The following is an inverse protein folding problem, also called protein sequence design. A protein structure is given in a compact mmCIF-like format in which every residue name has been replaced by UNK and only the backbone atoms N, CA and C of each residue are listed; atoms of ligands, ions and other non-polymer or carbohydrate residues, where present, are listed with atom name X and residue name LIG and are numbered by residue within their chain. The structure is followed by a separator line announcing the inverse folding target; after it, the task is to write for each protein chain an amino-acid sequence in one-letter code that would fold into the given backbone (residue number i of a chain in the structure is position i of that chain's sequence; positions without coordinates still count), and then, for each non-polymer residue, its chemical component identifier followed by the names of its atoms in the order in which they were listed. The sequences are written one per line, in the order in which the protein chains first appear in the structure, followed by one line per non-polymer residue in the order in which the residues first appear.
data_IF_061026927706
#
_entry.id   IF_061026927706
#
_cell.length_a   1.000
_cell.length_b   1.000
_cell.length_c   1.000
_cell.angle_alpha   90.00
_cell.angle_beta   90.00
_cell.angle_gamma   90.00
#
_symmetry.space_group_name_H-M   'P 1'
#
loop_
_entity.id
_entity.type
_entity.pdbx_description
1 polymer ?
#
# COMPACT_ATOMS: atom_id res chain seq x y z
N UNK A 1 44.27 -31.03 25.22
CA UNK A 1 42.97 -31.35 25.72
C UNK A 1 41.99 -31.20 24.83
N UNK A 2 41.79 -32.47 24.29
CA UNK A 2 40.69 -32.48 23.28
C UNK A 2 39.44 -33.03 24.20
N UNK A 3 38.09 -32.49 24.68
CA UNK A 3 36.83 -32.50 24.53
C UNK A 3 35.56 -32.68 23.63
N UNK A 4 35.21 -34.00 22.89
CA UNK A 4 34.48 -34.39 22.15
C UNK A 4 33.43 -34.74 22.79
N UNK A 5 31.92 -34.45 23.02
CA UNK A 5 30.84 -34.84 23.47
C UNK A 5 30.02 -34.75 22.05
N UNK A 6 29.70 -35.90 21.45
CA UNK A 6 28.41 -36.08 20.77
C UNK A 6 27.16 -36.80 21.33
N UNK A 7 26.26 -35.90 21.32
CA UNK A 7 25.08 -37.21 21.36
C UNK A 7 24.12 -36.30 20.00
N UNK A 8 23.73 -37.93 19.44
CA UNK A 8 22.59 -37.50 18.50
C UNK A 8 21.35 -38.55 19.46
N UNK A 9 20.38 -38.04 19.64
CA UNK A 9 18.73 -39.16 20.02
C UNK A 9 17.58 -38.54 18.76
N UNK A 10 17.81 -39.56 18.40
CA UNK A 10 16.38 -39.49 17.40
C UNK A 10 15.32 -40.12 17.89
N UNK A 11 14.03 -40.72 17.52
CA UNK A 11 12.71 -40.94 17.34
C UNK A 11 11.63 -40.10 17.64
N UNK A 12 10.29 -40.27 17.33
CA UNK A 12 9.79 -41.35 16.46
C UNK A 12 8.25 -41.03 16.39
N UNK A 13 7.25 -41.20 15.12
CA UNK A 13 5.89 -41.39 15.48
C UNK A 13 5.03 -40.20 15.92
N UNK A 14 3.46 -40.08 15.51
CA UNK A 14 2.85 -41.44 14.66
C UNK A 14 1.70 -40.81 13.70
N UNK A 15 1.97 -41.44 12.79
CA UNK A 15 0.89 -41.13 11.39
C UNK A 15 -0.41 -41.31 12.15
N UNK A 16 -1.47 -40.85 12.18
CA UNK A 16 -3.12 -40.93 12.33
C UNK A 16 -3.60 -41.39 11.28
N UNK A 17 -4.14 -42.59 10.77
CA UNK A 17 -4.67 -43.05 9.96
C UNK A 17 -5.81 -43.19 9.48
N UNK A 18 -6.30 -43.68 7.86
CA UNK A 18 -7.82 -43.36 7.51
C UNK A 18 -8.30 -44.75 8.28
N UNK A 19 -9.75 -44.78 8.39
CA UNK A 19 -10.24 -45.87 8.23
C UNK A 19 -11.60 -45.79 7.97
N UNK A 20 -12.27 -46.07 6.52
CA UNK A 20 -13.42 -45.91 6.41
C UNK A 20 -14.34 -47.27 6.95
N UNK A 21 -15.78 -47.24 7.11
CA UNK A 21 -16.53 -48.02 7.55
C UNK A 21 -17.89 -47.83 6.92
N UNK A 22 -18.35 -48.53 5.55
CA UNK A 22 -20.11 -48.79 5.15
C UNK A 22 -21.38 -49.47 5.63
N UNK A 23 -22.41 -48.99 4.76
CA UNK A 23 -23.60 -49.93 4.90
C UNK A 23 -24.31 -49.24 6.52
N UNK A 24 -25.51 -49.75 6.21
CA UNK A 24 -26.34 -49.46 5.54
C UNK A 24 -27.64 -49.12 6.51
N UNK A 25 -29.00 -48.65 5.84
CA UNK A 25 -30.22 -48.89 6.20
C UNK A 25 -31.63 -48.00 5.46
N UNK A 26 -32.22 -48.98 3.57
CA UNK A 26 -33.13 -48.42 2.97
C UNK A 26 -34.40 -48.93 3.56
N UNK A 27 -34.91 -48.02 4.05
CA UNK A 27 -36.50 -48.04 3.69
C UNK A 27 -37.29 -46.45 4.49
N UNK A 28 -38.15 -45.85 3.56
CA UNK A 28 -38.64 -46.22 2.66
C UNK A 28 -39.80 -44.74 2.47
N UNK A 29 -40.42 -44.85 1.35
CA UNK A 29 -41.57 -44.01 1.40
C UNK A 29 -41.38 -42.97 0.24
N UNK A 30 -41.77 -43.08 -1.01
CA UNK A 30 -42.34 -42.25 -1.99
C UNK A 30 -43.07 -41.08 -1.76
N UNK A 31 -42.78 -39.83 -1.38
CA UNK A 31 -43.48 -38.17 -1.95
C UNK A 31 -42.42 -37.60 -2.67
N UNK A 32 -43.15 -37.49 -3.94
CA UNK A 32 -42.94 -36.44 -5.07
C UNK A 32 -42.38 -35.03 -4.50
N UNK A 33 -41.56 -34.78 -4.06
CA UNK A 33 -41.09 -33.18 -4.23
C UNK A 33 -40.39 -33.19 -4.56
N UNK A 34 -39.68 -32.70 -5.98
CA UNK A 34 -38.59 -32.33 -6.68
C UNK A 34 -38.66 -30.93 -5.98
N UNK A 35 -37.30 -30.89 -5.20
CA UNK A 35 -37.00 -29.57 -4.42
C UNK A 35 -35.87 -29.38 -5.52
N UNK A 36 -36.08 -28.34 -6.44
CA UNK A 36 -35.45 -27.86 -7.22
C UNK A 36 -33.95 -27.33 -6.28
N UNK A 37 -32.77 -27.92 -6.10
CA UNK A 37 -31.53 -27.84 -5.75
C UNK A 37 -31.40 -26.26 -6.11
N UNK A 38 -31.06 -25.54 -5.86
CA UNK A 38 -30.57 -24.28 -6.48
C UNK A 38 -28.85 -24.43 -6.88
N UNK A 39 -28.95 -24.32 -8.05
CA UNK A 39 -28.28 -24.91 -9.18
C UNK A 39 -27.08 -23.84 -8.82
N UNK A 40 -26.10 -24.10 -7.89
CA UNK A 40 -25.24 -23.30 -7.01
C UNK A 40 -24.06 -22.81 -8.45
N UNK A 41 -24.53 -21.37 -8.52
CA UNK A 41 -24.19 -20.67 -9.43
C UNK A 41 -22.54 -20.55 -9.31
N UNK A 42 -21.79 -21.27 -10.56
CA UNK A 42 -20.72 -21.44 -9.92
C UNK A 42 -19.86 -20.42 -9.97
N UNK A 43 -19.41 -20.49 -8.35
CA UNK A 43 -19.00 -18.60 -7.64
C UNK A 43 -17.75 -18.03 -8.55
N UNK A 44 -18.20 -17.33 -9.31
CA UNK A 44 -17.51 -16.65 -10.83
C UNK A 44 -15.81 -16.31 -9.84
N UNK A 45 -14.83 -17.26 -10.55
CA UNK A 45 -13.38 -16.96 -9.56
C UNK A 45 -13.19 -15.39 -10.07
N UNK A 46 -13.33 -14.34 -9.18
CA UNK A 46 -13.02 -12.75 -9.17
C UNK A 46 -11.37 -13.01 -9.63
N UNK A 47 -11.06 -13.07 -11.01
CA UNK A 47 -10.05 -13.08 -11.95
C UNK A 47 -9.16 -11.62 -11.23
N UNK A 48 -8.14 -11.96 -10.67
CA UNK A 48 -7.93 -11.11 -10.40
C UNK A 48 -6.92 -9.99 -11.55
N UNK A 49 -7.61 -8.77 -10.81
CA UNK A 49 -7.08 -8.37 -12.85
C UNK A 49 -5.61 -7.79 -13.04
N UNK A 50 -5.70 -8.14 -13.71
CA UNK A 50 -3.84 -8.02 -14.94
C UNK A 50 -3.31 -6.79 -14.07
N UNK A 51 -2.18 -7.00 -13.54
CA UNK A 51 -1.56 -5.59 -13.39
C UNK A 51 -0.61 -4.91 -14.16
N UNK A 52 0.26 -5.55 -14.72
CA UNK A 52 0.89 -5.45 -15.99
C UNK A 52 0.45 -5.65 -17.40
N UNK A 53 1.13 -4.84 -18.27
CA UNK A 53 0.56 -4.84 -19.58
C UNK A 53 1.63 -5.55 -20.46
N UNK A 54 1.62 -5.80 -21.88
CA UNK A 54 2.74 -6.80 -22.33
C UNK A 54 4.11 -6.40 -21.77
N UNK A 55 4.16 -5.38 -21.92
CA UNK A 55 5.46 -4.84 -21.72
C UNK A 55 6.03 -5.17 -20.53
N UNK A 56 5.17 -5.61 -19.59
CA UNK A 56 5.67 -5.35 -18.79
C UNK A 56 5.56 -4.19 -17.41
N UNK A 57 4.70 -3.31 -17.89
CA UNK A 57 4.84 -2.13 -17.18
C UNK A 57 3.17 -1.99 -16.97
N UNK A 58 3.14 -0.88 -15.45
CA UNK A 58 2.25 -1.08 -14.74
C UNK A 58 0.88 -0.31 -15.12
N UNK A 59 -0.76 -1.19 -15.39
CA UNK A 59 -1.39 -0.38 -16.02
C UNK A 59 -1.83 0.64 -15.03
N UNK A 60 -2.79 1.50 -15.53
CA UNK A 60 -3.20 2.25 -14.88
C UNK A 60 -5.06 2.05 -14.25
N UNK A 61 -5.07 2.18 -12.82
CA UNK A 61 -6.39 2.46 -12.40
C UNK A 61 -7.65 3.62 -12.67
N UNK A 62 -8.80 3.39 -12.37
CA UNK A 62 -9.59 4.30 -12.61
C UNK A 62 -9.17 5.47 -11.01
N UNK A 63 -8.93 4.97 -10.21
CA UNK A 63 -8.60 5.48 -9.18
C UNK A 63 -7.45 6.49 -9.20
N UNK A 64 -7.41 7.70 -8.21
CA UNK A 64 -6.98 8.85 -8.39
C UNK A 64 -6.57 9.42 -7.05
N UNK A 65 -5.58 10.16 -6.54
CA UNK A 65 -5.45 10.67 -5.44
C UNK A 65 -4.32 12.14 -5.65
N UNK A 66 -4.92 13.10 -5.45
CA UNK A 66 -4.11 14.63 -5.46
C UNK A 66 -3.52 14.42 -7.22
N UNK A 67 -4.44 13.79 -7.93
CA UNK A 67 -3.83 14.03 -9.61
C UNK A 67 -2.93 12.71 -9.90
N UNK A 68 -2.79 11.84 -8.93
CA UNK A 68 -2.05 10.74 -8.66
C UNK A 68 -2.53 9.60 -9.54
N UNK A 69 -2.62 8.71 -10.45
CA UNK A 69 -3.00 8.36 -11.37
C UNK A 69 -2.54 6.75 -10.46
N UNK A 70 -3.83 6.10 -9.37
CA UNK A 70 -2.86 4.84 -9.30
C UNK A 70 -2.35 3.82 -10.21
N UNK A 71 -1.35 2.80 -9.91
CA UNK A 71 -1.47 1.67 -10.61
C UNK A 71 -2.43 0.35 -10.11
N UNK A 72 -2.97 0.03 -11.24
CA UNK A 72 -3.99 -1.11 -11.06
C UNK A 72 -3.89 -2.41 -9.99
N UNK A 73 -4.93 -2.88 -9.10
CA UNK A 73 -4.28 -3.51 -7.62
C UNK A 73 -3.79 -3.10 -6.42
N UNK A 74 -3.28 -1.63 -6.77
CA UNK A 74 -3.41 -0.93 -5.31
C UNK A 74 -4.44 -0.62 -4.32
N UNK A 75 -4.07 -1.07 -3.53
CA UNK A 75 -5.36 -1.20 -2.48
C UNK A 75 -4.86 -0.57 -1.13
N UNK A 76 -6.21 0.26 -0.72
CA UNK A 76 -6.22 1.42 0.24
C UNK A 76 -5.46 0.48 1.32
N UNK A 77 -4.09 0.98 2.59
CA UNK A 77 -4.30 -0.10 3.49
C UNK A 77 -4.34 1.12 4.43
N UNK A 78 -4.08 2.37 4.65
CA UNK A 78 -4.62 3.08 5.70
C UNK A 78 -4.61 4.60 5.18
N UNK A 79 -5.49 5.03 6.06
CA UNK A 79 -6.11 6.72 5.97
C UNK A 79 -6.16 7.42 6.69
N UNK A 80 -5.66 8.04 7.01
CA UNK A 80 -5.22 9.60 8.15
C UNK A 80 -4.90 10.75 7.97
N UNK A 81 -6.47 11.13 7.91
CA UNK A 81 -6.33 12.89 7.46
C UNK A 81 -6.15 13.02 5.89
N UNK A 82 -4.78 13.82 5.39
CA UNK A 82 -3.98 14.07 4.41
C UNK A 82 -3.27 12.75 4.25
N UNK A 83 -2.92 11.90 4.85
CA UNK A 83 -2.30 10.49 4.28
C UNK A 83 -3.12 9.52 4.02
N UNK A 84 -2.65 9.20 2.53
CA UNK A 84 -3.11 8.16 2.08
C UNK A 84 -2.20 7.01 2.25
N UNK A 85 -2.27 5.74 2.12
CA UNK A 85 -1.11 4.47 2.11
C UNK A 85 -1.62 3.89 1.46
N UNK A 86 -1.17 2.83 0.26
CA UNK A 86 -1.78 2.14 -0.49
C UNK A 86 -0.35 1.29 -0.61
N UNK A 87 -0.81 -0.26 -0.91
CA UNK A 87 -0.12 -1.22 -1.22
C UNK A 87 -0.44 -1.75 -2.72
N UNK A 88 0.47 -2.15 -2.80
CA UNK A 88 0.68 -2.69 -4.39
C UNK A 88 1.54 -4.06 -4.40
N UNK A 89 1.59 -5.07 -5.16
CA UNK A 89 2.18 -6.30 -5.89
C UNK A 89 2.48 -6.03 -6.64
N UNK A 90 3.72 -5.30 -6.76
CA UNK A 90 4.58 -5.52 -7.73
C UNK A 90 6.30 -5.14 -7.56
N UNK A 91 6.52 -5.21 -8.13
CA UNK A 91 8.07 -5.09 -7.66
C UNK A 91 8.57 -3.26 -7.65
N UNK A 92 9.16 -2.73 -6.63
CA UNK A 92 9.85 -1.28 -6.73
C UNK A 92 9.93 -0.84 -7.68
N UNK A 93 10.87 -1.26 -8.42
CA UNK A 93 11.66 -0.59 -9.95
C UNK A 93 10.38 -0.28 -10.55
N UNK A 94 9.30 -1.54 -10.37
CA UNK A 94 7.90 -1.31 -11.45
C UNK A 94 6.97 0.15 -11.03
N UNK A 95 6.90 -0.27 -9.74
CA UNK A 95 5.91 1.13 -9.18
C UNK A 95 6.93 2.50 -9.42
N UNK A 96 8.41 2.71 -9.15
CA UNK A 96 8.97 3.74 -8.98
C UNK A 96 9.31 4.36 -10.85
N UNK A 97 9.27 3.38 -11.80
CA UNK A 97 8.81 3.65 -12.88
C UNK A 97 8.16 4.07 -13.30
N UNK A 98 6.69 3.99 -13.07
CA UNK A 98 5.17 4.10 -12.89
C UNK A 98 5.20 5.63 -12.28
N UNK A 99 5.26 5.92 -11.29
CA UNK A 99 5.20 7.14 -10.07
C UNK A 99 6.25 8.08 -10.76
N UNK A 100 7.00 7.81 -10.28
CA UNK A 100 8.02 8.98 -10.73
C UNK A 100 8.36 9.58 -11.70
N UNK A 101 7.57 9.45 -13.34
CA UNK A 101 7.61 10.43 -13.93
C UNK A 101 5.94 11.70 -13.86
N UNK A 102 5.75 11.24 -12.89
CA UNK A 102 4.49 12.16 -12.72
C UNK A 102 4.99 12.70 -11.08
N UNK A 103 5.90 13.01 -10.39
CA UNK A 103 6.37 13.84 -9.77
C UNK A 103 7.61 14.84 -10.27
N UNK A 104 7.22 15.71 -9.90
CA UNK A 104 7.71 17.45 -10.38
C UNK A 104 8.39 18.03 -9.20
N UNK A 105 9.73 17.96 -8.34
CA UNK A 105 10.10 18.07 -7.41
C UNK A 105 11.60 18.52 -7.99
N UNK A 106 12.32 19.64 -7.05
CA UNK A 106 13.64 19.48 -6.37
C UNK A 106 14.68 18.57 -5.82
N UNK A 107 13.92 17.69 -4.56
CA UNK A 107 14.00 17.25 -3.60
C UNK A 107 13.96 15.46 -3.82
N UNK A 108 14.35 14.73 -3.89
CA UNK A 108 14.31 13.61 -3.78
C UNK A 108 15.22 13.00 -3.09
N UNK A 109 14.48 11.86 -2.05
CA UNK A 109 15.58 11.19 -0.92
C UNK A 109 15.50 9.58 -1.15
N UNK A 110 16.42 9.21 -1.81
CA UNK A 110 16.46 7.76 -1.64
C UNK A 110 16.76 7.08 -0.31
N UNK A 111 15.69 5.61 0.18
CA UNK A 111 15.84 5.18 0.84
C UNK A 111 15.85 3.66 0.29
N UNK A 112 17.08 2.90 0.34
CA UNK A 112 17.33 1.70 0.19
C UNK A 112 16.98 1.84 -0.92
N UNK A 113 16.00 0.61 -1.94
CA UNK A 113 15.68 0.51 -3.12
C UNK A 113 14.13 1.40 -3.73
N UNK A 114 14.02 1.82 -2.45
CA UNK A 114 12.78 3.16 -2.51
C UNK A 114 13.37 4.34 -3.12
N UNK A 115 12.18 5.41 -2.79
CA UNK A 115 11.90 6.78 -2.84
C UNK A 115 11.25 8.11 -2.37
N UNK A 116 11.40 8.93 -1.65
CA UNK A 116 10.77 10.01 -1.10
C UNK A 116 10.96 11.33 -1.74
N UNK A 117 9.44 11.49 -2.65
CA UNK A 117 9.89 12.80 -3.22
C UNK A 117 8.79 13.63 -2.61
N UNK A 118 9.75 14.97 -2.03
CA UNK A 118 9.39 15.95 -1.11
C UNK A 118 9.04 16.80 -1.83
N UNK A 119 7.81 17.65 -1.37
CA UNK A 119 6.69 18.90 -1.92
C UNK A 119 6.94 18.95 -3.53
N UNK A 120 6.64 17.45 -4.32
CA UNK A 120 6.24 17.46 -5.30
C UNK A 120 4.86 17.96 -5.41
N UNK A 121 4.98 18.53 -6.84
CA UNK A 121 3.94 19.12 -7.63
C UNK A 121 3.49 17.38 -8.56
N UNK A 122 2.54 17.11 -9.01
CA UNK A 122 1.84 16.25 -9.96
C UNK A 122 1.41 16.75 -11.09
N UNK A 123 2.38 16.39 -12.09
CA UNK A 123 2.43 16.29 -13.63
C UNK A 123 1.36 16.44 -14.15
N UNK A 124 -0.16 17.17 -15.03
CA UNK A 124 -0.95 17.26 -15.27
C UNK A 124 -1.87 17.92 -14.48
N UNK A 125 -1.51 18.02 -13.11
CA UNK A 125 -2.53 18.44 -12.13
C UNK A 125 -2.88 20.00 -11.79
N UNK A 126 -3.03 20.49 -13.25
CA UNK A 126 -2.93 22.12 -13.41
C UNK A 126 -3.93 22.81 -12.63
N UNK A 127 -5.01 22.31 -12.04
CA UNK A 127 -6.48 22.78 -11.65
C UNK A 127 -5.83 23.44 -10.72
N UNK A 128 -5.25 22.58 -9.37
CA UNK A 128 -4.67 22.58 -8.11
C UNK A 128 -3.79 22.33 -7.94
N UNK A 129 -2.51 22.88 -7.50
CA UNK A 129 -1.38 22.67 -7.36
C UNK A 129 -1.18 22.38 -5.91
N UNK A 130 -2.16 21.30 -4.98
CA UNK A 130 -1.34 21.03 -3.43
C UNK A 130 -0.09 20.18 -3.81
N UNK A 131 0.64 21.01 -2.95
CA UNK A 131 2.43 19.76 -2.79
C UNK A 131 1.66 18.66 -2.09
N UNK A 132 2.53 17.62 -2.21
CA UNK A 132 2.45 16.48 -1.67
C UNK A 132 3.90 15.86 -1.37
N UNK A 133 3.85 15.17 -0.38
CA UNK A 133 5.10 14.36 0.00
C UNK A 133 4.93 12.85 -0.18
N UNK A 134 5.66 12.20 -1.50
CA UNK A 134 5.21 10.85 -1.71
C UNK A 134 6.38 9.43 -1.43
N UNK A 135 6.14 8.74 -0.57
CA UNK A 135 7.46 7.68 -0.56
C UNK A 135 6.84 5.84 -1.03
N UNK A 136 7.63 5.75 -1.77
CA UNK A 136 7.77 4.46 -1.97
C UNK A 136 8.55 3.61 -1.75
N UNK A 137 8.63 2.55 -0.86
CA UNK A 137 9.40 1.99 -0.32
C UNK A 137 8.59 -0.13 -0.64
N UNK A 138 10.20 -0.44 -0.68
CA UNK A 138 9.43 -2.00 0.00
C UNK A 138 8.64 -2.33 0.97
N UNK A 139 8.13 -3.37 0.98
CA UNK A 139 7.43 -3.79 2.72
C UNK A 139 7.94 -4.98 2.49
N UNK A 140 7.48 -6.33 0.95
CA UNK A 140 7.69 -7.47 1.63
C UNK A 140 8.33 -8.04 -0.02
N UNK A 141 8.80 -8.86 -0.39
CA UNK A 141 8.82 -9.53 -1.77
C UNK A 141 7.96 -8.90 -2.34
N UNK A 142 8.12 -8.61 -3.76
CA UNK A 142 7.28 -8.42 -4.54
C UNK A 142 6.05 -7.74 -4.54
N UNK A 143 6.37 -6.71 -2.68
CA UNK A 143 5.10 -5.81 -2.57
C UNK A 143 5.49 -4.01 -2.10
N UNK A 144 4.96 -3.53 -2.52
CA UNK A 144 5.49 -1.92 -2.55
C UNK A 144 4.35 -1.25 -1.72
N UNK A 145 4.83 -0.35 -1.26
CA UNK A 145 3.85 0.32 -0.21
C UNK A 145 4.21 2.06 -0.87
N UNK A 146 2.82 2.28 -1.24
CA UNK A 146 3.16 4.10 -1.78
C UNK A 146 2.32 4.93 -0.52
N UNK A 147 2.89 5.77 -0.09
CA UNK A 147 2.28 6.71 0.81
C UNK A 147 2.47 8.22 0.30
N UNK A 148 1.46 8.70 0.50
CA UNK A 148 0.87 10.28 0.36
C UNK A 148 0.64 11.18 0.77
N UNK A 149 1.14 12.03 1.35
CA UNK A 149 1.01 13.17 2.05
C UNK A 149 0.76 14.15 1.21
N UNK A 150 -0.71 15.07 1.34
CA UNK A 150 -1.00 16.27 1.23
C UNK A 150 -0.52 17.12 2.22
N UNK A 151 0.15 18.43 1.32
CA UNK A 151 0.51 19.44 2.38
C UNK A 151 -0.31 20.47 2.35
N UNK A 152 -0.77 21.52 2.64
CA UNK A 152 -1.25 22.36 3.51
C UNK A 152 -0.75 23.60 2.09
N UNK A 153 -1.65 24.23 1.67
CA UNK A 153 -1.12 25.49 1.03
C UNK A 153 -0.40 26.13 1.39
N UNK A 154 0.80 26.96 1.09
CA UNK A 154 1.72 27.69 1.85
C UNK A 154 0.36 28.76 2.29
N UNK A 155 0.94 29.33 3.51
CA UNK A 155 0.58 30.69 4.38
C UNK A 155 -0.27 31.67 3.35
N UNK A 156 -1.44 32.47 3.01
CA UNK A 156 -1.26 33.79 2.38
C UNK A 156 -0.24 34.73 3.02
N UNK A 157 0.48 35.47 2.01
CA UNK A 157 1.51 36.23 1.79
C UNK A 157 1.51 37.22 3.41
N UNK A 158 -0.28 37.98 2.98
CA UNK A 158 -0.44 38.67 4.25
C UNK A 158 -0.33 38.40 5.71
N UNK A 159 0.04 37.13 6.04
CA UNK A 159 -0.23 36.64 7.02
C UNK A 159 1.42 36.28 7.85
N UNK A 160 2.61 36.26 6.81
CA UNK A 160 3.82 36.20 7.00
C UNK A 160 4.28 37.84 7.79
N UNK A 161 4.13 37.85 9.23
CA UNK A 161 4.83 38.71 9.71
C UNK A 161 6.32 39.54 9.34
N UNK A 162 6.31 40.54 8.41
CA UNK A 162 7.37 41.53 7.95
C UNK A 162 8.34 41.28 8.74
N UNK A 163 9.81 41.12 8.15
CA UNK A 163 11.31 40.68 8.82
C UNK A 163 11.82 42.05 9.56
N UNK A 164 10.99 43.13 9.39
CA UNK A 164 11.05 44.38 10.60
C UNK A 164 10.27 44.07 11.71
N UNK A 165 8.83 43.69 11.89
CA UNK A 165 8.01 43.71 12.20
C UNK A 165 8.64 41.83 13.61
N UNK A 166 9.02 41.27 13.06
CA UNK A 166 9.72 39.78 13.56
C UNK A 166 10.67 40.63 14.29
N UNK A 167 11.64 41.69 13.67
CA UNK A 167 12.51 42.00 14.53
C UNK A 167 12.50 43.07 16.22
N UNK A 168 11.37 43.78 15.45
CA UNK A 168 10.82 44.38 16.15
C UNK A 168 10.50 43.80 17.38
N UNK A 169 9.25 42.93 17.53
CA UNK A 169 9.34 41.78 18.37
C UNK A 169 10.27 41.49 19.28
N UNK A 170 11.02 40.81 17.98
CA UNK A 170 12.37 40.04 19.24
C UNK A 170 12.62 40.82 20.19
N UNK A 171 13.04 42.12 19.62
CA UNK A 171 13.94 43.67 20.53
C UNK A 171 12.77 43.71 21.77
N UNK A 172 11.78 43.82 22.40
CA UNK A 172 10.65 43.82 22.67
C UNK A 172 10.57 42.64 23.61
N UNK A 173 10.53 41.48 23.34
CA UNK A 173 11.08 40.71 24.21
C UNK A 173 11.88 40.16 25.05
N UNK A 174 12.91 41.14 24.28
CA UNK A 174 14.56 40.41 25.07
C UNK A 174 14.25 41.86 26.13
N UNK A 175 13.89 42.90 26.26
CA UNK A 175 13.63 44.10 27.17
C UNK A 175 12.44 43.80 28.22
N UNK A 176 11.68 42.74 28.02
CA UNK A 176 11.36 42.54 29.26
C UNK A 176 11.58 41.27 30.03
N UNK A 177 12.70 40.63 29.58
CA UNK A 177 13.14 39.65 30.49
C UNK A 177 14.73 39.39 31.66
N UNK A 178 14.54 41.56 31.51
CA UNK A 178 15.33 41.82 32.83
C UNK A 178 14.67 42.85 33.80
#
# INVERSE_FOLDING_TARGET
MHGSLFIPLALLLALGGCSSKPAQESQGGASEAAKEQPKAEPAARRTSPRRFDAEGRLIPSDDYIVGIRLPRGAELYRQDGLLHVYRVRAPIGKVLAYIGPMMITGSVERRGKGAVYKRASVRGAEVNPTKVDVSILEVASNTTRISIMELPPPAPREQVPSADRTKAAARESFRTLD
#
